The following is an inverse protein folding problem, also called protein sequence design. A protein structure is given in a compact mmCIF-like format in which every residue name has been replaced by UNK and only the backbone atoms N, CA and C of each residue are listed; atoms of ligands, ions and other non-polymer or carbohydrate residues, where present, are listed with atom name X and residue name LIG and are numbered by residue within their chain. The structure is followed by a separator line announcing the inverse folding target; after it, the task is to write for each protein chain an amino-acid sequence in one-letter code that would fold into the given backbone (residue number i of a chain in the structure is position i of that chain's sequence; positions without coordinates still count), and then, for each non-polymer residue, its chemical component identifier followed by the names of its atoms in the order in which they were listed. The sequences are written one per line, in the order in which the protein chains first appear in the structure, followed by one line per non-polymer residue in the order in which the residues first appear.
data_IF_231766128454
#
_entry.id   IF_231766128454
#
_cell.length_a   1.000
_cell.length_b   1.000
_cell.length_c   1.000
_cell.angle_alpha   90.00
_cell.angle_beta   90.00
_cell.angle_gamma   90.00
#
_symmetry.space_group_name_H-M   'P 1'
#
loop_
_entity.id
_entity.type
_entity.pdbx_description
1 polymer ?
#
# COMPACT_ATOMS: atom_id res chain seq x y z
N UNK A 1 -26.40 -2.21 3.71
CA UNK A 1 -25.39 -0.84 4.31
C UNK A 1 -24.61 -1.13 5.35
N UNK A 2 -25.18 -1.89 6.58
CA UNK A 2 -24.21 -1.82 7.68
C UNK A 2 -23.68 -3.06 7.44
N UNK A 3 -24.19 -3.98 6.90
CA UNK A 3 -23.20 -5.66 6.58
C UNK A 3 -21.70 -4.58 5.50
N UNK A 4 -22.04 -4.16 4.64
CA UNK A 4 -21.32 -3.55 3.54
C UNK A 4 -20.10 -2.47 4.16
N UNK A 5 -20.39 -2.06 5.53
CA UNK A 5 -19.43 -1.03 6.18
C UNK A 5 -18.61 -2.49 7.20
N UNK A 6 -19.17 -3.52 7.88
CA UNK A 6 -18.83 -4.15 8.57
C UNK A 6 -17.62 -4.43 7.59
N UNK A 7 -17.73 -5.68 6.25
CA UNK A 7 -17.28 -6.40 5.10
C UNK A 7 -16.08 -5.49 5.21
N UNK A 8 -16.28 -4.17 5.11
CA UNK A 8 -15.34 -3.34 4.37
C UNK A 8 -14.24 -3.49 6.03
N UNK A 9 -14.69 -2.57 7.31
CA UNK A 9 -13.71 -2.86 8.12
C UNK A 9 -13.14 -4.16 8.24
N UNK A 10 -13.25 -5.05 8.31
CA UNK A 10 -12.94 -6.60 8.43
C UNK A 10 -11.98 -6.81 7.30
N UNK A 11 -12.07 -6.11 5.86
CA UNK A 11 -10.81 -5.83 5.01
C UNK A 11 -9.48 -5.26 5.24
N UNK A 12 -10.15 -3.44 5.82
CA UNK A 12 -9.40 -3.18 6.34
C UNK A 12 -8.29 -3.72 7.14
N UNK A 13 -9.10 -4.21 8.50
CA UNK A 13 -8.10 -4.96 9.61
C UNK A 13 -7.01 -5.87 8.58
N UNK A 14 -7.49 -6.67 7.88
CA UNK A 14 -7.00 -7.45 7.09
C UNK A 14 -5.64 -7.12 6.62
N UNK A 15 -5.73 -6.45 5.80
CA UNK A 15 -4.66 -5.62 4.73
C UNK A 15 -3.66 -4.72 5.89
N UNK A 16 -4.37 -4.61 7.06
CA UNK A 16 -3.30 -3.77 8.49
C UNK A 16 -2.84 -5.09 8.56
N UNK A 17 -3.01 -6.03 8.74
CA UNK A 17 -2.63 -7.30 9.35
C UNK A 17 -1.32 -7.95 8.27
N UNK A 18 -1.79 -7.70 7.23
CA UNK A 18 -1.15 -8.45 5.82
C UNK A 18 0.51 -7.14 5.57
N UNK A 19 0.12 -6.12 5.42
CA UNK A 19 1.10 -4.72 5.69
C UNK A 19 2.13 -4.72 6.83
N UNK A 20 1.44 -4.96 8.32
CA UNK A 20 2.23 -5.05 9.04
C UNK A 20 2.97 -6.23 9.17
N UNK A 21 2.62 -7.19 8.60
CA UNK A 21 3.72 -8.72 8.26
C UNK A 21 4.84 -8.46 7.48
N UNK A 22 4.47 -7.67 6.20
CA UNK A 22 4.73 -7.52 5.23
C UNK A 22 6.23 -6.34 5.38
N UNK A 23 5.84 -5.26 6.34
CA UNK A 23 7.20 -4.38 7.25
C UNK A 23 7.73 -4.94 7.56
N UNK A 24 7.27 -6.01 8.83
CA UNK A 24 8.66 -7.00 9.55
C UNK A 24 9.34 -7.63 8.68
N UNK A 25 8.85 -8.13 7.55
CA UNK A 25 9.55 -9.48 6.56
C UNK A 25 10.33 -8.76 5.61
N UNK A 26 10.46 -7.39 5.18
CA UNK A 26 11.01 -6.19 4.69
C UNK A 26 12.33 -5.89 5.09
N UNK A 27 12.32 -5.85 6.79
CA UNK A 27 13.78 -5.47 7.64
C UNK A 27 14.27 -6.26 7.46
N UNK A 28 13.64 -8.11 7.38
CA UNK A 28 14.70 -8.93 7.49
C UNK A 28 14.83 -9.84 6.36
N UNK A 29 14.45 -9.53 5.06
CA UNK A 29 14.81 -10.12 3.65
C UNK A 29 14.19 -9.83 2.66
N UNK A 30 14.76 -8.55 1.87
CA UNK A 30 14.08 -8.40 1.14
C UNK A 30 13.37 -8.22 -0.31
N UNK A 31 14.01 -9.24 -1.00
CA UNK A 31 14.44 -9.61 -2.05
C UNK A 31 12.81 -10.68 -2.93
N UNK A 32 12.64 -11.62 -2.38
CA UNK A 32 11.49 -12.25 -3.37
C UNK A 32 10.13 -12.23 -2.85
N UNK A 33 10.28 -12.05 -1.87
CA UNK A 33 8.67 -12.12 -1.35
C UNK A 33 7.98 -10.48 -0.85
N UNK A 34 8.72 -9.32 -1.53
CA UNK A 34 7.96 -8.07 -1.33
C UNK A 34 7.24 -7.66 -2.71
N UNK A 35 7.72 -7.72 -3.82
CA UNK A 35 6.89 -7.46 -4.83
C UNK A 35 5.08 -8.55 -4.71
N UNK A 36 5.88 -9.63 -4.36
CA UNK A 36 4.35 -10.42 -4.63
C UNK A 36 3.25 -10.71 -3.72
N UNK A 37 3.85 -10.16 -2.34
CA UNK A 37 3.09 -9.24 -1.36
C UNK A 37 2.69 -7.95 -1.72
N UNK A 38 3.12 -7.12 -2.07
CA UNK A 38 2.14 -5.73 -2.58
C UNK A 38 0.97 -6.19 -3.54
N UNK A 39 1.79 -6.97 -4.34
CA UNK A 39 0.67 -7.63 -5.52
C UNK A 39 -0.81 -8.44 -4.93
N UNK A 40 -0.12 -8.89 -3.77
CA UNK A 40 -1.31 -9.45 -3.12
C UNK A 40 -1.98 -8.62 -2.41
N UNK A 41 -1.53 -7.69 -1.68
CA UNK A 41 -2.23 -6.41 -0.97
C UNK A 41 -3.02 -5.46 -2.13
N UNK A 42 -2.52 -5.42 -3.34
CA UNK A 42 -3.36 -5.25 -4.54
C UNK A 42 -4.38 -5.63 -4.96
N UNK A 43 -3.89 -6.68 -5.28
CA UNK A 43 -5.12 -7.75 -5.76
C UNK A 43 -6.81 -7.22 -4.62
N UNK A 44 -6.33 -7.71 -3.50
CA UNK A 44 -7.19 -7.38 -2.35
C UNK A 44 -7.81 -6.18 -2.49
N UNK A 45 -6.95 -5.05 -2.31
CA UNK A 45 -7.34 -3.67 -2.22
C UNK A 45 -8.86 -3.45 -3.63
N UNK A 46 -8.23 -4.00 -4.62
CA UNK A 46 -9.38 -3.96 -5.71
C UNK A 46 -10.30 -4.51 -6.10
N UNK A 47 -10.42 -5.78 -5.40
CA UNK A 47 -11.73 -6.41 -5.03
C UNK A 47 -12.81 -5.38 -4.20
N UNK A 48 -12.08 -4.72 -3.15
CA UNK A 48 -12.92 -4.19 -2.36
C UNK A 48 -13.40 -2.63 -2.82
N UNK A 49 -12.88 -2.61 -3.31
CA UNK A 49 -13.01 -0.91 -3.87
C UNK A 49 -11.61 0.25 -3.24
N UNK A 50 -10.82 -0.50 -2.90
CA UNK A 50 -10.06 0.49 -2.03
C UNK A 50 -8.74 1.43 -3.15
N UNK A 51 -9.45 2.19 -3.69
CA UNK A 51 -8.76 2.89 -5.13
C UNK A 51 -7.05 3.46 -4.39
N UNK A 52 -7.19 4.09 -3.62
CA UNK A 52 -6.16 4.97 -2.91
C UNK A 52 -4.68 3.97 -2.60
N UNK A 53 -5.34 2.33 -2.13
CA UNK A 53 -4.29 1.75 -1.73
C UNK A 53 -3.87 0.95 -3.47
N UNK A 54 -4.91 0.99 -4.09
CA UNK A 54 -3.97 0.16 -5.08
C UNK A 54 -3.02 1.19 -5.56
N UNK A 55 -3.48 2.51 -5.86
CA UNK A 55 -2.87 3.09 -6.64
C UNK A 55 -1.62 3.52 -6.28
N UNK A 56 -1.12 3.30 -4.55
CA UNK A 56 0.18 3.12 -3.33
C UNK A 56 0.64 2.19 -4.28
N UNK A 57 0.42 0.88 -4.17
CA UNK A 57 0.54 -0.36 -4.24
C UNK A 57 1.32 -0.20 -5.42
N UNK A 58 0.98 0.21 -6.61
CA UNK A 58 1.25 0.31 -7.99
C UNK A 58 2.41 1.14 -8.61
N UNK A 59 1.81 2.41 -7.73
CA UNK A 59 3.48 3.37 -7.54
C UNK A 59 4.61 2.32 -7.03
N UNK A 60 4.50 2.14 -5.72
CA UNK A 60 5.33 0.99 -5.22
C UNK A 60 6.20 0.08 -6.06
N UNK A 61 5.25 -0.63 -7.03
CA UNK A 61 5.69 -1.70 -7.95
C UNK A 61 6.73 -1.26 -8.65
N UNK A 62 6.38 0.14 -9.34
CA UNK A 62 7.15 0.52 -10.36
C UNK A 62 8.22 1.32 -9.56
N UNK A 63 8.49 1.80 -8.54
CA UNK A 63 9.86 2.31 -7.96
C UNK A 63 10.39 0.74 -7.61
N UNK A 64 9.75 -0.13 -6.93
CA UNK A 64 10.94 -1.22 -6.48
C UNK A 64 11.41 -1.64 -7.88
N UNK A 65 10.68 -1.55 -9.45
CA UNK A 65 11.31 -2.13 -10.57
C UNK A 65 12.37 -1.30 -11.04
N UNK A 66 12.13 -0.17 -11.13
CA UNK A 66 13.07 0.84 -11.52
C UNK A 66 14.75 1.27 -10.67
N UNK A 67 14.02 1.27 -9.21
CA UNK A 67 15.05 1.60 -8.71
C UNK A 67 15.91 0.52 -7.81
N UNK A 68 14.99 -0.68 -7.81
CA UNK A 68 15.67 -2.16 -7.50
C UNK A 68 15.22 -1.71 -5.84
N UNK A 69 14.89 -3.19 -5.27
CA UNK A 69 14.08 -3.68 -4.03
C UNK A 69 15.27 -3.00 -2.90
N UNK A 70 16.17 -2.65 -3.23
CA UNK A 70 17.41 -1.96 -2.04
C UNK A 70 17.77 -0.83 -1.98
N UNK A 71 16.41 0.08 -3.22
CA UNK A 71 17.16 1.82 -3.18
C UNK A 71 15.49 2.33 -3.16
N UNK A 72 14.57 1.42 -3.51
CA UNK A 72 13.13 2.25 -3.71
C UNK A 72 13.36 1.98 -2.15
N UNK A 73 12.54 3.37 -1.26
CA UNK A 73 12.54 3.73 -0.01
C UNK A 73 10.82 2.98 0.20
N UNK A 74 11.16 1.87 0.43
CA UNK A 74 9.69 0.49 0.61
C UNK A 74 9.38 0.92 1.83
N UNK A 75 9.90 1.36 2.94
CA UNK A 75 9.77 2.08 4.43
C UNK A 75 8.31 3.17 4.37
N UNK A 76 8.76 4.13 3.27
CA UNK A 76 8.13 5.29 2.88
C UNK A 76 6.84 4.94 2.11
N UNK A 77 6.78 4.09 1.49
CA UNK A 77 5.07 3.70 0.73
C UNK A 77 4.48 2.75 1.39
N UNK A 78 5.01 2.09 2.17
CA UNK A 78 4.78 1.00 3.26
C UNK A 78 3.99 1.87 4.20
N UNK A 79 4.45 2.70 4.65
CA UNK A 79 3.94 3.67 5.86
C UNK A 79 2.67 4.75 4.76
N UNK A 80 2.80 4.92 4.09
CA UNK A 80 1.65 5.73 2.97
C UNK A 80 0.49 4.27 2.76
N UNK A 81 0.86 2.74 2.59
CA UNK A 81 0.10 2.28 2.46
C UNK A 81 -0.97 2.04 3.89
N UNK A 82 0.07 2.15 4.88
CA UNK A 82 -1.13 2.37 5.85
C UNK A 82 -1.76 3.44 6.17
N UNK A 83 -1.54 4.09 6.04
CA UNK A 83 -2.07 5.69 6.60
C UNK A 83 -3.55 5.32 5.38
N UNK A 84 -3.25 4.96 4.41
CA UNK A 84 -4.14 4.82 2.87
C UNK A 84 -5.43 3.95 3.29
N UNK A 85 -5.26 2.51 3.90
CA UNK A 85 -5.64 1.66 4.55
C UNK A 85 -6.67 2.55 6.14
N UNK A 86 -6.36 3.19 6.54
CA UNK A 86 -6.99 3.73 7.83
C UNK A 86 -7.51 4.76 7.64
N UNK A 87 -7.48 5.26 6.43
CA UNK A 87 -8.49 6.63 5.72
C UNK A 87 -9.31 6.14 5.39
N UNK A 88 -11.16 6.72 5.85
CA UNK A 88 -11.82 5.96 5.27
C UNK A 88 -12.63 6.77 3.95
N UNK A 89 -11.70 7.84 3.47
CA UNK A 89 -12.26 8.37 2.44
C UNK A 89 -11.07 7.84 0.90
N UNK A 90 -11.86 7.10 0.05
CA UNK A 90 -11.47 6.30 -1.14
C UNK A 90 -11.39 7.01 -2.55
N UNK A 91 -11.59 8.45 -2.35
CA UNK A 91 -11.59 8.74 -3.59
C UNK A 91 -10.30 9.16 -4.40
N UNK A 92 -10.31 9.20 -5.87
CA UNK A 92 -8.85 9.51 -6.60
C UNK A 92 -7.90 10.71 -5.88
N UNK A 93 -8.96 11.77 -5.83
CA UNK A 93 -8.21 13.02 -5.43
C UNK A 93 -7.08 12.40 -4.30
N UNK A 94 -7.73 11.82 -3.08
CA UNK A 94 -7.01 11.26 -1.93
C UNK A 94 -5.63 10.45 -2.53
N UNK A 95 -5.92 9.41 -3.28
CA UNK A 95 -5.01 8.45 -4.03
C UNK A 95 -3.93 9.63 -4.57
N UNK A 96 -4.32 11.09 -5.47
CA UNK A 96 -3.14 11.31 -6.28
C UNK A 96 -1.91 12.49 -5.03
N UNK A 97 -2.80 12.95 -4.20
CA UNK A 97 -2.13 13.79 -2.34
C UNK A 97 -1.45 12.61 -2.39
N UNK A 98 -1.77 11.48 -1.68
CA UNK A 98 -0.88 10.55 -0.68
C UNK A 98 0.42 10.38 -1.69
N UNK A 99 0.23 9.69 -3.24
CA UNK A 99 1.05 9.38 -4.45
C UNK A 99 2.37 10.86 -4.32
N UNK A 100 1.63 12.22 -4.30
CA UNK A 100 2.24 13.19 -4.57
C UNK A 100 3.14 13.63 -3.37
N UNK A 101 2.59 13.51 -2.21
CA UNK A 101 3.43 13.33 -0.38
C UNK A 101 4.20 12.48 -0.65
N UNK A 102 4.63 11.18 -1.65
CA UNK A 102 5.77 9.88 -1.43
C UNK A 102 6.65 10.66 -2.39
N UNK A 103 5.95 11.18 -3.69
CA UNK A 103 7.06 11.61 -4.62
C UNK A 103 7.95 12.88 -3.89
N UNK A 104 7.69 14.18 -3.01
CA UNK A 104 7.96 15.31 -2.44
C UNK A 104 9.07 14.36 -1.46
N UNK A 105 9.00 13.50 -0.42
CA UNK A 105 9.42 12.97 -0.07
C UNK A 105 10.62 12.32 -0.49
N UNK A 106 10.44 11.74 -1.69
CA UNK A 106 11.42 10.57 -2.73
C UNK A 106 12.94 11.87 -3.32
N UNK A 107 12.40 13.34 -3.12
CA UNK A 107 12.99 14.27 -3.73
C UNK A 107 14.03 14.64 -3.26
N UNK A 108 13.86 15.03 -1.81
CA UNK A 108 14.25 15.35 -1.22
C UNK A 108 15.96 15.38 -0.61
#
# INVERSE_FOLDING_TARGET
MRAEHDATMLVRAELCERLESLQRLSRRRPKHNLLESIQSIRRLAAAYGLIPVVHLAEAMERAATEEGPRRCATALYLDRLHDAIGCERNDDAVSQAMIASVSVRLGA
#
